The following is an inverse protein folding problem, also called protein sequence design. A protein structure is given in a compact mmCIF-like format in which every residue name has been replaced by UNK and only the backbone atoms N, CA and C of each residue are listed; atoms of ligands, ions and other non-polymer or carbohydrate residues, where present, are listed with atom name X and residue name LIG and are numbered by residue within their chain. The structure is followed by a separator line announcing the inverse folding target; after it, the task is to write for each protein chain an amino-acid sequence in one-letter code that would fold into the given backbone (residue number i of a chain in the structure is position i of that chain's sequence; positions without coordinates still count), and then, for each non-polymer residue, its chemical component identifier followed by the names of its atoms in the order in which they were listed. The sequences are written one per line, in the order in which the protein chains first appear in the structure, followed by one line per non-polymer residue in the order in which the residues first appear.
data_IF_965873378166
#
_entry.id   IF_965873378166
#
_cell.length_a   1.000
_cell.length_b   1.000
_cell.length_c   1.000
_cell.angle_alpha   90.00
_cell.angle_beta   90.00
_cell.angle_gamma   90.00
#
_symmetry.space_group_name_H-M   'P 1'
#
loop_
_entity.id
_entity.type
_entity.pdbx_description
1 polymer ?
#
# COMPACT_ATOMS: atom_id res chain seq x y z
N UNK A 1 -8.61 9.94 12.15
CA UNK A 1 -8.16 8.82 12.11
C UNK A 1 -6.97 8.67 11.33
N UNK A 2 -6.62 8.99 10.38
CA UNK A 2 -5.28 9.33 9.83
C UNK A 2 -4.34 9.36 11.52
N UNK A 3 -4.62 10.59 12.06
CA UNK A 3 -3.99 10.45 13.75
C UNK A 3 -3.97 9.33 14.16
N UNK A 4 -4.65 8.16 14.43
CA UNK A 4 -4.38 6.62 14.80
C UNK A 4 -3.32 5.84 13.41
N UNK A 5 -3.53 5.72 12.32
CA UNK A 5 -2.50 4.96 11.91
C UNK A 5 -0.85 6.10 11.90
N UNK A 6 -0.64 7.19 12.45
CA UNK A 6 0.38 7.76 12.69
C UNK A 6 1.16 8.04 13.97
N UNK A 7 -0.08 7.39 14.66
CA UNK A 7 0.06 7.00 16.81
C UNK A 7 0.34 5.63 16.50
N UNK A 8 0.27 4.49 15.72
CA UNK A 8 0.83 3.19 15.38
C UNK A 8 2.01 3.47 15.02
N UNK A 9 2.61 4.17 14.20
CA UNK A 9 3.64 4.58 12.94
C UNK A 9 5.15 4.76 14.09
N UNK A 10 4.22 5.79 15.08
CA UNK A 10 5.95 6.99 15.65
C UNK A 10 6.66 5.58 16.37
N UNK A 11 5.68 4.66 17.71
CA UNK A 11 6.80 3.53 17.79
C UNK A 11 7.84 2.53 17.34
N UNK A 12 6.97 2.30 15.78
CA UNK A 12 7.72 1.54 14.85
C UNK A 12 8.83 2.14 14.27
N UNK A 13 8.44 3.35 14.14
CA UNK A 13 9.98 4.15 13.32
C UNK A 13 10.99 4.20 13.95
N UNK A 14 10.95 4.10 15.93
CA UNK A 14 11.97 4.05 16.54
C UNK A 14 12.40 2.61 16.84
N UNK A 15 12.00 1.56 16.21
CA UNK A 15 12.13 0.70 16.59
C UNK A 15 13.09 0.19 15.96
N UNK A 16 13.32 0.68 14.84
CA UNK A 16 13.88 -0.43 12.92
C UNK A 16 14.81 1.30 12.26
N UNK A 17 15.95 0.59 11.99
CA UNK A 17 17.38 1.44 11.53
C UNK A 17 16.76 2.15 9.92
N UNK A 18 16.11 1.21 9.01
CA UNK A 18 15.92 1.51 7.74
C UNK A 18 14.29 1.24 7.77
N UNK A 19 13.39 2.06 8.03
CA UNK A 19 12.19 1.94 7.66
C UNK A 19 11.64 2.26 6.54
N UNK A 20 10.69 1.57 6.11
CA UNK A 20 10.50 2.18 4.83
C UNK A 20 8.42 1.84 4.45
N UNK A 21 7.91 2.35 3.89
CA UNK A 21 6.40 1.89 3.28
C UNK A 21 6.50 2.23 1.69
N UNK A 22 5.05 1.33 1.90
CA UNK A 22 4.29 0.70 0.56
C UNK A 22 3.20 1.04 0.82
N UNK A 23 2.83 1.52 -0.21
CA UNK A 23 1.47 1.75 -0.91
C UNK A 23 0.75 1.23 -2.35
N UNK A 24 -0.39 1.02 -2.22
CA UNK A 24 -0.98 1.03 -3.76
C UNK A 24 -1.32 2.20 -4.45
N UNK A 25 -1.59 2.52 -5.75
CA UNK A 25 -2.03 3.55 -6.22
C UNK A 25 -3.14 3.81 -6.41
N UNK A 26 -4.18 2.67 -6.91
CA UNK A 26 -5.60 3.42 -7.41
C UNK A 26 -7.00 2.53 -6.07
N UNK A 27 -7.73 3.65 -5.74
CA UNK A 27 -8.42 3.58 -4.43
C UNK A 27 -7.77 4.01 -3.12
N UNK A 28 -6.21 3.90 -3.38
CA UNK A 28 -5.32 4.43 -2.19
C UNK A 28 -4.57 5.35 -1.86
N UNK A 29 -3.61 5.79 -2.87
CA UNK A 29 -3.30 7.16 -3.34
C UNK A 29 -3.92 8.52 -3.41
N UNK A 30 -4.87 7.77 -4.60
CA UNK A 30 -5.96 8.36 -5.62
C UNK A 30 -6.21 7.89 -5.59
N UNK A 31 -8.19 8.41 -5.49
CA UNK A 31 -9.35 7.79 -5.90
C UNK A 31 -9.85 8.31 -7.15
N UNK A 32 -10.07 7.52 -8.28
CA UNK A 32 -10.78 7.21 -9.34
C UNK A 32 -12.09 8.12 -9.29
N UNK A 33 -12.44 9.27 -10.02
CA UNK A 33 -13.84 9.66 -9.81
C UNK A 33 -14.05 9.54 -11.37
N UNK A 34 -15.25 9.82 -11.99
CA UNK A 34 -15.53 9.57 -13.14
C UNK A 34 -14.75 10.76 -14.94
N UNK A 35 -15.53 10.69 -15.91
CA UNK A 35 -14.87 10.96 -16.38
C UNK A 35 -13.43 10.63 -16.87
N UNK A 36 -12.54 10.25 -16.47
CA UNK A 36 -11.10 9.33 -16.67
C UNK A 36 -10.34 10.39 -14.96
N UNK A 37 -11.02 11.00 -14.57
CA UNK A 37 -10.78 12.42 -13.49
C UNK A 37 -10.17 11.32 -12.14
N UNK A 38 -9.09 12.28 -11.51
CA UNK A 38 -9.13 11.47 -10.06
C UNK A 38 -8.52 12.69 -9.09
N UNK A 39 -8.77 12.58 -7.76
CA UNK A 39 -8.30 13.43 -6.77
C UNK A 39 -7.46 12.36 -5.65
N UNK A 40 -6.70 13.28 -5.24
CA UNK A 40 -5.89 12.14 -3.67
C UNK A 40 -6.91 11.90 -2.77
N UNK A 41 -6.50 10.93 -2.15
CA UNK A 41 -6.94 9.84 -0.80
C UNK A 41 -6.94 10.97 0.38
N UNK A 42 -7.14 11.95 0.83
CA UNK A 42 -6.83 12.88 1.70
C UNK A 42 -6.34 12.68 3.35
N UNK A 43 -6.99 11.18 3.84
CA UNK A 43 -6.15 10.48 4.67
C UNK A 43 -4.74 10.26 4.53
N UNK A 44 -4.91 9.49 3.35
CA UNK A 44 -3.69 8.21 2.93
C UNK A 44 -1.97 9.38 3.03
N UNK A 45 -2.94 10.70 1.81
CA UNK A 45 -1.63 11.95 1.90
C UNK A 45 -1.53 12.48 2.98
N UNK A 46 -1.92 12.72 4.16
CA UNK A 46 -1.30 12.94 4.96
C UNK A 46 -0.68 12.06 6.20
N UNK A 47 -1.02 10.77 5.41
CA UNK A 47 0.17 9.55 6.26
C UNK A 47 1.59 9.76 5.51
N UNK A 48 1.21 10.13 4.13
CA UNK A 48 2.75 10.09 3.24
C UNK A 48 3.34 11.44 3.73
N UNK A 49 2.41 12.28 4.12
CA UNK A 49 2.88 13.73 4.38
C UNK A 49 4.54 13.72 5.93
N UNK A 50 3.19 12.67 6.97
CA UNK A 50 3.79 12.61 7.75
C UNK A 50 5.49 11.39 7.80
N UNK A 51 5.42 10.21 6.54
CA UNK A 51 6.36 9.41 6.68
C UNK A 51 7.31 10.25 6.17
N UNK A 52 7.39 11.36 4.61
CA UNK A 52 8.15 11.47 4.07
C UNK A 52 8.92 12.93 5.43
N UNK A 53 8.70 13.92 6.12
CA UNK A 53 8.70 14.89 7.11
C UNK A 53 10.00 13.60 7.91
N UNK A 54 9.81 12.36 8.09
CA UNK A 54 10.32 11.76 8.79
C UNK A 54 11.34 10.62 8.13
N UNK A 55 11.62 11.39 6.56
CA UNK A 55 12.70 10.60 6.20
C UNK A 55 12.49 9.26 5.42
N UNK A 56 11.20 8.70 5.66
CA UNK A 56 10.76 7.01 5.46
C UNK A 56 10.64 6.98 4.05
N UNK A 57 11.42 6.21 3.37
CA UNK A 57 11.52 5.89 1.52
C UNK A 57 9.79 5.58 1.62
N UNK A 58 9.35 5.73 0.29
CA UNK A 58 8.03 5.20 -0.04
C UNK A 58 8.24 4.38 -1.43
N UNK A 59 7.78 3.04 -1.77
CA UNK A 59 7.35 2.64 -2.44
C UNK A 59 6.19 2.46 -3.25
N UNK A 60 6.31 2.14 -4.15
CA UNK A 60 4.53 2.40 -4.85
C UNK A 60 4.42 0.93 -5.50
N UNK A 61 3.36 0.15 -5.43
CA UNK A 61 3.74 -1.24 -5.63
C UNK A 61 1.96 -1.70 -6.29
N UNK A 62 1.80 -1.81 -7.32
CA UNK A 62 0.73 -1.29 -8.18
C UNK A 62 0.34 -2.70 -9.17
N UNK A 63 -1.17 -2.91 -8.87
CA UNK A 63 -1.28 -3.66 -10.07
C UNK A 63 -1.48 -3.35 -11.61
N UNK A 64 -1.50 -2.20 -11.91
CA UNK A 64 -1.12 -1.77 -13.49
C UNK A 64 0.26 -2.55 -13.82
N UNK A 65 -0.65 -2.70 -15.70
CA UNK A 65 0.35 -3.30 -15.98
C UNK A 65 1.56 -2.54 -16.91
N UNK A 66 3.21 -3.19 -16.77
CA UNK A 66 4.31 -2.04 -16.67
C UNK A 66 4.29 -1.99 -18.43
N UNK A 67 3.71 -0.84 -18.83
CA UNK A 67 4.08 -0.59 -19.99
C UNK A 67 5.02 1.26 -19.82
N UNK A 68 5.89 1.83 -20.52
CA UNK A 68 6.13 2.98 -20.48
C UNK A 68 4.83 4.13 -20.46
N UNK A 69 4.12 3.97 -21.45
CA UNK A 69 3.13 4.77 -21.23
C UNK A 69 2.49 4.50 -19.82
N UNK A 70 2.48 3.28 -19.32
CA UNK A 70 1.67 3.30 -18.10
C UNK A 70 2.17 3.99 -17.03
N UNK A 71 3.43 3.39 -17.15
CA UNK A 71 3.93 4.25 -15.63
C UNK A 71 4.60 5.68 -15.75
N UNK A 72 4.22 6.27 -17.27
CA UNK A 72 4.27 7.53 -17.26
C UNK A 72 3.29 8.30 -16.32
N UNK A 73 1.92 7.51 -17.14
CA UNK A 73 0.98 8.28 -16.53
C UNK A 73 0.43 8.31 -15.29
N UNK A 74 1.30 6.99 -14.54
CA UNK A 74 1.00 6.63 -13.60
C UNK A 74 2.13 7.65 -12.57
N UNK A 75 2.93 8.21 -12.74
CA UNK A 75 3.67 9.34 -12.45
C UNK A 75 2.59 10.69 -12.40
N UNK A 76 2.04 11.14 -13.76
CA UNK A 76 1.78 12.25 -14.04
C UNK A 76 0.74 12.07 -12.51
N UNK A 77 -0.12 11.20 -12.73
CA UNK A 77 -1.01 11.45 -12.08
C UNK A 77 -1.02 11.61 -10.30
N UNK A 78 0.16 10.73 -9.94
CA UNK A 78 0.57 10.77 -8.21
C UNK A 78 1.24 11.96 -8.49
N UNK A 79 2.22 12.73 -9.08
CA UNK A 79 2.86 14.17 -9.30
C UNK A 79 2.01 15.16 -9.22
N UNK A 80 0.86 15.27 -9.63
CA UNK A 80 -0.38 15.74 -9.26
C UNK A 80 -0.89 16.29 -7.71
N UNK A 81 -0.08 14.96 -6.93
CA UNK A 81 -0.93 15.33 -5.48
C UNK A 81 0.78 15.34 -4.54
N UNK A 82 1.67 14.40 -5.05
CA UNK A 82 2.59 13.70 -4.11
C UNK A 82 4.36 14.13 -4.67
N UNK A 83 5.15 14.61 -4.38
CA UNK A 83 6.53 14.63 -4.51
C UNK A 83 7.01 13.21 -5.06
N UNK A 84 8.35 13.23 -4.94
CA UNK A 84 8.82 11.97 -5.15
C UNK A 84 8.58 10.60 -4.57
N UNK A 85 8.85 9.35 -5.36
CA UNK A 85 8.99 8.25 -4.56
C UNK A 85 10.33 7.22 -5.01
N UNK A 86 10.58 6.26 -3.68
CA UNK A 86 11.75 6.00 -4.26
C UNK A 86 11.82 4.22 -5.07
N UNK A 87 10.61 4.12 -5.66
CA UNK A 87 10.10 3.49 -6.48
C UNK A 87 9.27 2.63 -6.64
N UNK A 88 8.55 2.41 -8.17
CA UNK A 88 7.79 1.90 -8.45
C UNK A 88 7.40 0.17 -9.17
N UNK A 89 6.71 0.11 -8.31
CA UNK A 89 6.63 -1.86 -8.98
C UNK A 89 5.21 -2.12 -9.71
N UNK A 90 5.46 -2.57 -10.82
CA UNK A 90 4.52 -2.39 -12.01
C UNK A 90 4.07 -3.79 -12.57
N UNK A 91 3.06 -4.75 -12.32
CA UNK A 91 3.26 -6.03 -12.76
C UNK A 91 3.43 -6.09 -14.42
N UNK A 92 4.31 -7.18 -14.84
CA UNK A 92 4.20 -7.24 -15.65
C UNK A 92 3.01 -8.27 -15.93
N UNK A 93 2.57 -8.22 -16.74
CA UNK A 93 1.39 -9.18 -17.48
C UNK A 93 1.27 -9.04 -19.08
N UNK A 94 2.39 -9.74 -19.49
CA UNK A 94 2.57 -10.35 -21.42
C UNK A 94 1.51 -11.52 -21.43
N UNK A 95 1.06 -12.26 -20.20
CA UNK A 95 0.86 -13.46 -20.61
C UNK A 95 -0.38 -13.81 -19.35
N UNK A 96 -1.55 -14.55 -19.55
CA UNK A 96 -2.56 -14.87 -18.46
C UNK A 96 -2.31 -15.93 -17.56
N UNK A 97 -1.03 -16.64 -18.35
CA UNK A 97 -0.04 -17.16 -16.85
C UNK A 97 0.53 -16.60 -15.63
N UNK A 98 0.87 -15.35 -16.16
CA UNK A 98 1.57 -14.30 -15.32
C UNK A 98 0.93 -14.21 -13.70
N UNK A 99 1.71 -13.99 -12.65
CA UNK A 99 1.34 -14.22 -11.10
C UNK A 99 -0.18 -13.27 -11.06
N UNK A 100 -0.88 -13.79 -10.13
CA UNK A 100 -1.79 -13.11 -10.29
C UNK A 100 -1.37 -11.76 -9.08
N UNK A 101 -1.95 -10.65 -9.22
CA UNK A 101 -1.86 -9.61 -8.53
C UNK A 101 -1.43 -9.48 -7.08
N UNK A 102 -2.03 -10.24 -6.36
CA UNK A 102 -1.55 -10.72 -5.20
C UNK A 102 -0.12 -11.50 -4.72
N UNK A 103 0.08 -12.35 -5.86
CA UNK A 103 1.94 -12.90 -5.57
C UNK A 103 2.26 -12.01 -6.39
N UNK A 104 1.90 -11.16 -6.91
CA UNK A 104 3.24 -10.04 -7.46
C UNK A 104 3.44 -8.77 -6.76
N UNK A 105 2.05 -8.40 -5.71
CA UNK A 105 2.58 -7.55 -4.62
C UNK A 105 2.88 -7.81 -3.37
N UNK A 106 3.05 -9.39 -3.29
CA UNK A 106 3.64 -9.97 -2.49
C UNK A 106 5.66 -9.73 -2.43
N UNK A 107 5.64 -10.39 -3.52
CA UNK A 107 6.78 -10.26 -3.84
C UNK A 107 7.89 -8.92 -4.24
N UNK A 108 6.95 -8.32 -4.63
CA UNK A 108 7.43 -6.91 -4.41
C UNK A 108 7.71 -6.26 -3.25
N UNK A 109 7.05 -6.42 -2.39
CA UNK A 109 7.05 -5.90 -0.58
C UNK A 109 8.63 -7.29 -0.23
N UNK A 110 8.28 -8.65 -0.68
CA UNK A 110 9.79 -8.88 -0.46
C UNK A 110 11.37 -8.21 -0.92
N UNK A 111 11.23 -7.87 -2.63
CA UNK A 111 11.95 -7.10 -2.96
C UNK A 111 12.46 -5.87 -2.07
N UNK A 112 11.54 -5.33 -1.72
CA UNK A 112 11.90 -3.72 -0.71
C UNK A 112 12.20 -4.36 0.43
N UNK A 113 12.47 -5.64 1.24
CA UNK A 113 13.18 -5.90 2.27
C UNK A 113 14.11 -6.73 1.76
N UNK A 114 14.97 -7.10 0.94
CA UNK A 114 15.98 -7.56 -0.02
C UNK A 114 16.93 -6.48 -0.15
N UNK A 115 16.02 -5.37 -0.33
CA UNK A 115 17.14 -3.93 -0.64
C UNK A 115 17.53 -3.72 1.35
N UNK A 116 17.00 -4.32 1.96
CA UNK A 116 17.69 -3.97 3.82
C UNK A 116 16.74 -3.35 4.17
N UNK A 117 15.18 -3.21 3.74
CA UNK A 117 14.17 -2.01 4.25
C UNK A 117 13.56 -2.68 5.14
N UNK A 118 12.96 -2.10 6.57
CA UNK A 118 11.85 -2.92 7.53
C UNK A 118 10.98 -2.53 7.00
N UNK A 119 9.61 -2.85 6.22
CA UNK A 119 8.43 -2.26 6.01
C UNK A 119 7.64 -1.70 7.39
N UNK A 120 7.69 -0.47 7.29
CA UNK A 120 6.64 -0.42 8.98
C UNK A 120 5.15 -0.08 8.37
N UNK A 121 5.18 0.13 7.56
CA UNK A 121 3.80 0.32 6.70
C UNK A 121 3.53 -0.26 5.39
N UNK A 122 2.22 -0.55 4.90
CA UNK A 122 2.04 -1.46 3.56
C UNK A 122 0.39 -1.14 3.74
N UNK A 123 0.11 -0.09 2.68
CA UNK A 123 -1.23 0.21 3.05
C UNK A 123 -2.07 0.26 1.11
N UNK A 124 -3.24 -0.61 1.36
CA UNK A 124 -3.67 -0.66 0.29
C UNK A 124 -5.60 -0.62 0.18
N UNK A 125 -6.63 -0.33 -0.73
CA UNK A 125 -7.96 -0.41 -0.58
C UNK A 125 -8.21 -2.06 -0.76
N UNK A 126 -7.45 -2.80 -1.22
CA UNK A 126 -7.90 -4.58 -2.16
C UNK A 126 -7.17 -5.15 -0.76
N UNK A 127 -7.41 -6.48 -0.24
CA UNK A 127 -6.88 -7.22 0.66
C UNK A 127 -5.86 -7.75 0.03
N UNK A 128 -5.67 -7.87 -1.30
CA UNK A 128 -4.55 -8.67 -2.42
C UNK A 128 -3.55 -7.43 -2.22
N UNK A 129 -3.30 -5.86 -1.59
CA UNK A 129 -2.49 -5.57 -1.51
C UNK A 129 -1.80 -5.25 -0.13
N UNK A 130 -2.52 -6.13 0.76
CA UNK A 130 -1.88 -6.58 2.28
C UNK A 130 -1.27 -7.66 2.09
N UNK A 131 -1.60 -8.39 1.41
CA UNK A 131 -1.34 -10.08 1.96
C UNK A 131 -1.95 -10.92 0.63
N UNK A 132 -1.35 -12.34 0.48
CA UNK A 132 -1.96 -13.47 -0.55
C UNK A 132 -3.40 -14.18 0.03
N UNK A 133 -3.86 -13.65 -1.41
CA UNK A 133 -5.26 -14.76 -1.25
C UNK A 133 -5.26 -16.03 -1.13
N UNK A 134 -6.23 -16.05 -0.37
CA UNK A 134 -6.76 -17.73 0.46
C UNK A 134 -6.12 -18.50 -0.69
N UNK A 135 -6.64 -18.58 -2.09
CA UNK A 135 -6.03 -19.86 -3.10
C UNK A 135 -4.50 -19.71 -3.38
N UNK A 136 -4.08 -18.76 -3.08
CA UNK A 136 -2.27 -18.79 -3.21
C UNK A 136 -2.06 -19.03 -1.78
N UNK A 137 -2.22 -19.52 -0.61
CA UNK A 137 -1.59 -20.07 0.65
C UNK A 137 -1.52 -20.84 0.88
N UNK A 138 -0.21 -21.31 -0.42
CA UNK A 138 -0.04 -23.04 -0.36
C UNK A 138 0.36 -23.81 1.10
N UNK A 139 1.57 -23.06 2.22
CA UNK A 139 1.54 -23.31 3.47
C UNK A 139 2.18 -21.96 4.32
N UNK A 140 1.25 -22.05 5.91
CA UNK A 140 2.00 -20.72 6.46
C UNK A 140 2.06 -19.19 6.43
N UNK A 141 0.88 -19.01 6.69
CA UNK A 141 0.75 -17.77 6.75
C UNK A 141 0.52 -17.37 8.15
N UNK A 142 1.07 -17.26 9.22
CA UNK A 142 -0.20 -16.64 10.74
C UNK A 142 -0.39 -14.65 10.39
N UNK A 143 -1.43 -14.87 9.76
CA UNK A 143 -2.14 -13.52 9.63
C UNK A 143 -2.97 -13.40 11.16
N UNK A 144 -2.81 -13.05 12.15
CA UNK A 144 -3.43 -12.47 13.20
C UNK A 144 -4.68 -11.30 12.17
N UNK A 145 -5.39 -12.02 11.60
CA UNK A 145 -6.81 -10.99 10.82
C UNK A 145 -7.57 -10.80 12.20
N UNK A 146 -7.07 -9.87 12.92
CA UNK A 146 -8.35 -9.30 13.91
C UNK A 146 -9.45 -8.45 13.03
N UNK A 147 -10.21 -9.49 12.35
CA UNK A 147 -11.15 -9.22 11.40
C UNK A 147 -12.45 -8.34 12.37
N UNK A 148 -12.30 -7.18 12.69
CA UNK A 148 -14.34 -6.62 13.10
C UNK A 148 -15.01 -6.61 11.42
N UNK A 149 -16.22 -7.66 11.58
CA UNK A 149 -16.81 -7.77 11.36
C UNK A 149 -17.23 -7.33 8.87
N UNK A 150 -17.55 -8.51 8.54
CA UNK A 150 -16.90 -7.75 7.22
C UNK A 150 -18.25 -6.56 6.46
N UNK A 151 -19.39 -6.31 7.06
CA UNK A 151 -20.43 -6.16 6.91
C UNK A 151 -20.26 -4.16 6.93
N UNK A 152 -19.25 -3.55 7.63
CA UNK A 152 -19.19 -1.92 7.57
C UNK A 152 -18.27 -1.47 7.18
N UNK A 153 -17.97 -0.19 6.09
CA UNK A 153 -17.09 1.05 6.47
C UNK A 153 -15.62 1.25 7.38
N UNK A 154 -14.96 0.14 7.76
CA UNK A 154 -14.04 0.04 8.71
C UNK A 154 -12.87 -0.13 8.20
N UNK A 155 -11.28 0.88 8.45
CA UNK A 155 -10.32 0.68 8.29
C UNK A 155 -9.38 -0.64 9.00
N UNK A 156 -8.79 -1.00 8.47
CA UNK A 156 -8.37 -2.25 9.37
C UNK A 156 -6.55 -1.95 9.26
N UNK A 157 -6.34 -2.43 10.73
CA UNK A 157 -5.02 -2.44 11.05
C UNK A 157 -4.53 -3.44 11.50
N UNK A 158 -3.81 -4.49 10.60
CA UNK A 158 -3.35 -5.80 10.50
C UNK A 158 -1.71 -5.06 10.89
N UNK A 159 -1.27 -6.49 12.01
CA UNK A 159 0.29 -6.31 12.12
C UNK A 159 0.54 -7.53 11.83
N UNK A 160 2.18 -7.41 11.26
CA UNK A 160 2.70 -8.40 10.93
C UNK A 160 2.10 -9.67 9.79
N UNK A 161 1.62 -8.96 8.73
CA UNK A 161 0.98 -9.14 7.80
C UNK A 161 2.00 -10.36 6.77
N UNK A 162 2.19 -11.16 6.45
CA UNK A 162 2.82 -12.82 6.33
C UNK A 162 3.96 -12.16 6.40
N UNK A 163 4.46 -11.46 7.52
CA UNK A 163 6.13 -10.79 7.75
C UNK A 163 6.63 -10.14 6.37
N UNK A 164 6.05 -9.58 5.73
CA UNK A 164 6.29 -8.63 4.63
C UNK A 164 6.13 -7.08 4.89
N UNK A 165 5.17 -7.07 6.24
CA UNK A 165 5.05 -5.36 6.82
C UNK A 165 4.66 -5.82 8.26
N UNK A 166 5.04 -4.28 9.13
CA UNK A 166 4.85 -4.33 10.48
C UNK A 166 3.49 -4.13 11.02
N UNK A 167 2.92 -3.16 10.23
CA UNK A 167 1.32 -2.41 10.07
C UNK A 167 0.83 -2.26 9.00
N UNK A 168 0.11 -2.98 8.32
CA UNK A 168 -0.48 -3.05 7.30
C UNK A 168 -2.37 -2.77 7.41
N UNK A 169 -2.32 -1.96 6.58
CA UNK A 169 -3.73 -0.71 6.78
C UNK A 169 -4.11 -0.58 5.36
N UNK A 170 -5.76 -1.34 5.63
CA UNK A 170 -7.10 -1.47 4.70
C UNK A 170 -7.50 -0.37 4.57
N UNK A 171 -7.17 0.39 3.55
CA UNK A 171 -7.72 2.06 3.58
C UNK A 171 -9.22 1.87 2.87
N UNK A 172 -10.05 2.70 3.13
CA UNK A 172 -11.65 2.64 2.65
C UNK A 172 -11.46 3.26 1.59
N UNK A 173 -12.31 2.20 0.51
CA UNK A 173 -12.44 2.51 -0.63
C UNK A 173 -13.57 3.95 -1.17
N UNK A 174 -13.80 4.72 -0.16
CA UNK A 174 -14.30 5.91 -0.59
C UNK A 174 -14.03 7.19 0.61
N UNK A 175 -13.87 8.74 0.17
CA UNK A 175 -13.89 9.80 1.31
C UNK A 175 -14.53 9.25 2.40
N UNK A 176 -13.93 9.70 3.07
CA UNK A 176 -14.40 9.89 5.23
C UNK A 176 -14.71 11.68 4.81
N UNK A 177 -15.87 12.45 4.22
CA UNK A 177 -16.22 13.57 4.45
C UNK A 177 -15.83 13.37 5.97
N UNK A 178 -14.59 13.97 6.67
CA UNK A 178 -14.65 14.17 7.80
C UNK A 178 -14.93 15.22 8.50
N UNK A 179 -16.69 14.91 9.21
CA UNK A 179 -16.96 15.80 9.82
C UNK A 179 -16.57 16.79 10.80
#
# INVERSE_FOLDING_TARGET
MQTKVIKALKPLLKKVENPAAVFDIDETLILNVEDDGYKVHRPVYDVVQFLRKHHVPIFVVTARRKSEASAAYAMEQLYTFYDEFDGLYMVNKEHDEDDSASIFKFRSRQRVMDKGYTIVLNAGDNWSDLGLMAKYKKHHVHAEWKTTHPSRKEHYLLKNVEETSMLSWKVPNKDYEVD
#
